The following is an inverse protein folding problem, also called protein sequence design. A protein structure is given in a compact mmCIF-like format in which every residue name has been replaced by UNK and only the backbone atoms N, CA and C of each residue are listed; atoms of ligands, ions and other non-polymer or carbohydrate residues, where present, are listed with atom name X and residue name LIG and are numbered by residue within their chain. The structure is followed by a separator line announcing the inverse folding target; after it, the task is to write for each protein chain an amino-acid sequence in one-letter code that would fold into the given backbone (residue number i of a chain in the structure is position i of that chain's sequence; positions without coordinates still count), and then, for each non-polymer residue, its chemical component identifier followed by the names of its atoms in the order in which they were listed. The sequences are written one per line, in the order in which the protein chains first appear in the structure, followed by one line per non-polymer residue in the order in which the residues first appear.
data_IF_370056147289
#
_entry.id   IF_370056147289
#
_cell.length_a   1.000
_cell.length_b   1.000
_cell.length_c   1.000
_cell.angle_alpha   90.00
_cell.angle_beta   90.00
_cell.angle_gamma   90.00
#
_symmetry.space_group_name_H-M   'P 1'
#
loop_
_entity.id
_entity.type
_entity.pdbx_description
1 polymer ?
#
# COMPACT_ATOMS: atom_id res chain seq x y z
N UNK A 1 7.57 19.77 25.12
CA UNK A 1 7.64 19.00 23.98
C UNK A 1 6.31 19.16 22.96
N UNK A 2 6.67 18.91 21.66
CA UNK A 2 6.15 19.58 20.82
C UNK A 2 4.51 18.56 21.07
N UNK A 3 3.77 19.36 20.79
CA UNK A 3 2.42 18.23 20.22
C UNK A 3 2.89 17.03 18.58
N UNK A 4 2.24 15.84 18.91
CA UNK A 4 2.62 14.57 18.29
C UNK A 4 2.02 15.27 17.25
N UNK A 5 0.95 16.03 16.69
CA UNK A 5 0.10 16.05 15.45
C UNK A 5 0.77 17.62 14.98
N UNK A 6 1.22 18.43 15.31
CA UNK A 6 2.20 18.76 15.12
C UNK A 6 3.61 18.83 14.25
N UNK A 7 3.83 17.98 14.60
CA UNK A 7 4.97 16.83 14.03
C UNK A 7 4.59 15.84 12.89
N UNK A 8 3.63 15.39 13.14
CA UNK A 8 3.10 14.50 12.31
C UNK A 8 2.89 15.57 10.90
N UNK A 9 2.16 16.55 10.77
CA UNK A 9 2.13 17.71 10.14
C UNK A 9 2.95 18.74 9.09
N UNK A 10 3.88 18.70 10.39
CA UNK A 10 5.34 18.52 9.95
C UNK A 10 6.14 18.12 8.85
N UNK A 11 5.78 16.63 9.37
CA UNK A 11 6.69 15.61 8.60
C UNK A 11 5.84 15.39 7.25
N UNK A 12 4.57 15.76 7.25
CA UNK A 12 3.82 15.79 6.20
C UNK A 12 4.20 16.50 4.88
N UNK A 13 4.33 18.26 5.56
CA UNK A 13 4.72 19.22 4.56
C UNK A 13 6.35 18.82 3.85
N UNK A 14 7.40 18.20 5.03
CA UNK A 14 8.61 17.85 4.14
C UNK A 14 8.83 16.63 3.03
N UNK A 15 7.32 15.93 3.60
CA UNK A 15 7.19 14.82 2.60
C UNK A 15 7.01 15.33 1.00
N UNK A 16 6.26 16.32 1.43
CA UNK A 16 5.73 16.63 0.10
C UNK A 16 6.20 17.74 -0.42
N UNK A 17 7.26 17.86 0.40
CA UNK A 17 8.53 18.82 -0.59
C UNK A 17 10.32 18.15 -0.72
N UNK A 18 9.30 16.58 -0.76
CA UNK A 18 10.88 16.03 -0.88
C UNK A 18 12.13 15.80 -0.25
N UNK A 19 11.59 15.78 0.98
CA UNK A 19 12.56 16.75 2.02
C UNK A 19 12.49 14.94 2.87
N UNK A 20 12.60 13.75 2.11
CA UNK A 20 12.47 12.79 2.86
C UNK A 20 12.67 11.88 4.21
N UNK A 21 14.34 12.19 4.40
CA UNK A 21 14.66 12.44 5.81
C UNK A 21 14.25 13.10 6.48
N UNK A 22 14.09 14.28 6.38
CA UNK A 22 13.69 15.12 7.40
C UNK A 22 11.98 14.46 7.83
N UNK A 23 11.33 14.27 6.92
CA UNK A 23 10.07 13.89 6.80
C UNK A 23 10.14 12.69 7.97
N UNK A 24 10.96 11.69 7.29
CA UNK A 24 11.10 10.55 8.45
C UNK A 24 11.75 10.28 10.11
N UNK A 25 12.80 11.78 10.00
CA UNK A 25 12.92 11.93 11.23
C UNK A 25 11.64 12.77 12.24
N UNK A 26 10.86 13.57 11.55
CA UNK A 26 9.56 14.43 12.03
C UNK A 26 8.48 13.23 12.42
N UNK A 27 8.06 12.05 11.55
CA UNK A 27 7.52 11.22 11.64
C UNK A 27 8.42 10.09 12.79
N UNK A 28 9.02 9.56 13.11
CA UNK A 28 9.70 9.50 14.68
C UNK A 28 9.38 9.92 15.58
N UNK A 29 9.77 11.30 15.95
CA UNK A 29 9.50 12.13 16.74
C UNK A 29 8.07 12.12 17.10
N UNK A 30 7.23 11.96 15.99
CA UNK A 30 5.67 11.98 16.30
C UNK A 30 4.76 10.50 16.87
N UNK A 31 5.68 9.54 16.28
CA UNK A 31 5.32 7.90 16.70
C UNK A 31 6.21 8.44 18.65
N UNK A 32 7.30 8.46 19.12
CA UNK A 32 7.42 8.72 20.41
C UNK A 32 6.44 9.76 21.02
N UNK A 33 6.37 10.78 20.22
CA UNK A 33 5.28 11.38 21.42
C UNK A 33 3.80 10.64 21.38
N UNK A 34 3.35 10.15 20.42
CA UNK A 34 2.19 9.63 20.82
C UNK A 34 2.03 8.05 21.63
N UNK A 35 3.66 7.93 21.59
CA UNK A 35 3.42 6.24 22.31
C UNK A 35 3.70 7.04 23.89
N UNK A 36 4.14 8.30 24.03
CA UNK A 36 4.39 8.57 25.75
C UNK A 36 2.96 9.66 25.91
N UNK A 37 1.98 9.41 24.72
CA UNK A 37 0.75 9.68 24.89
C UNK A 37 -0.38 8.83 25.27
N UNK A 38 0.05 7.52 25.18
CA UNK A 38 -0.76 6.00 25.37
C UNK A 38 -1.60 6.12 24.05
N UNK A 39 -0.40 6.72 22.74
CA UNK A 39 -1.92 6.48 21.78
C UNK A 39 -1.21 5.86 20.72
N UNK A 40 -1.25 4.29 21.09
CA UNK A 40 -0.32 3.09 20.30
C UNK A 40 -0.82 3.23 18.88
N UNK A 41 -1.92 3.45 18.13
CA UNK A 41 -2.30 2.85 17.13
C UNK A 41 -1.99 4.40 16.02
N UNK A 42 -2.04 5.48 16.81
CA UNK A 42 -1.32 6.83 16.15
C UNK A 42 0.01 6.89 16.10
N UNK A 43 1.25 6.48 16.78
CA UNK A 43 2.39 6.01 16.96
C UNK A 43 2.57 4.89 15.93
N UNK A 44 1.93 3.71 15.63
CA UNK A 44 1.95 2.98 14.72
C UNK A 44 1.64 3.12 13.38
N UNK A 45 0.78 4.14 13.18
CA UNK A 45 0.94 4.82 12.18
C UNK A 45 1.85 5.84 11.42
N UNK A 46 2.55 6.47 12.92
CA UNK A 46 3.53 7.51 12.17
C UNK A 46 4.62 6.56 11.84
N UNK A 47 4.60 5.17 12.42
CA UNK A 47 5.66 4.52 11.83
C UNK A 47 5.43 4.39 10.72
N UNK A 48 4.61 3.68 10.02
CA UNK A 48 4.20 3.39 8.74
C UNK A 48 4.60 4.64 7.48
N UNK A 49 4.50 5.72 8.17
CA UNK A 49 4.19 6.95 7.55
C UNK A 49 6.03 7.62 7.61
N UNK A 50 6.60 6.98 8.46
CA UNK A 50 8.08 7.05 8.11
C UNK A 50 8.91 6.21 7.53
N UNK A 51 8.31 4.52 7.89
CA UNK A 51 8.64 3.79 6.52
C UNK A 51 8.53 4.10 5.40
N UNK A 52 7.54 4.81 4.70
CA UNK A 52 6.96 6.01 3.18
C UNK A 52 8.17 6.64 2.64
N UNK A 53 8.66 7.25 4.19
CA UNK A 53 9.44 8.54 4.10
C UNK A 53 11.05 7.63 3.98
N UNK A 54 11.00 6.93 4.32
CA UNK A 54 12.76 6.34 4.26
C UNK A 54 12.85 5.26 2.66
N UNK A 55 11.43 4.77 2.49
CA UNK A 55 11.60 4.42 0.95
C UNK A 55 11.82 5.08 0.22
N UNK A 56 11.09 6.34 -0.10
CA UNK A 56 11.45 8.06 -0.57
C UNK A 56 13.12 7.97 -0.62
N UNK A 57 13.46 7.71 0.41
CA UNK A 57 14.78 8.12 0.70
C UNK A 57 15.96 6.73 0.03
N UNK A 58 15.36 5.98 -0.56
CA UNK A 58 15.97 5.18 -0.81
C UNK A 58 16.66 4.58 0.13
N UNK A 59 16.06 4.16 1.67
CA UNK A 59 16.49 3.42 2.60
C UNK A 59 15.21 2.05 2.89
N UNK A 60 15.18 1.08 2.05
CA UNK A 60 14.24 0.18 2.24
C UNK A 60 14.38 -0.74 3.31
N UNK A 61 15.77 -1.32 3.13
CA UNK A 61 15.94 -1.81 5.07
C UNK A 61 15.45 -1.45 6.04
N UNK A 62 15.75 -0.18 6.21
CA UNK A 62 15.33 0.55 7.33
C UNK A 62 13.58 0.55 7.55
N UNK A 63 13.48 0.72 6.35
CA UNK A 63 11.90 0.74 6.14
C UNK A 63 11.32 -0.22 6.71
N UNK A 64 11.47 -1.17 6.19
CA UNK A 64 11.09 -2.96 6.14
C UNK A 64 11.24 -2.99 7.49
N UNK A 65 12.41 -3.03 8.45
CA UNK A 65 12.37 -2.81 9.82
C UNK A 65 11.01 -2.42 10.98
N UNK A 66 11.09 -1.20 10.40
CA UNK A 66 9.74 -0.39 10.99
C UNK A 66 8.37 -0.97 10.26
N UNK A 67 8.20 -1.80 9.57
CA UNK A 67 7.28 -1.95 9.42
C UNK A 67 7.00 -3.75 9.14
N UNK A 68 7.42 -4.35 9.48
CA UNK A 68 7.73 -6.04 9.79
C UNK A 68 6.61 -6.26 10.95
N UNK A 69 6.83 -5.12 12.51
CA UNK A 69 5.76 -5.99 13.66
C UNK A 69 4.60 -5.24 13.09
N UNK A 70 3.95 -4.11 12.23
CA UNK A 70 2.86 -3.45 12.13
C UNK A 70 1.63 -4.39 11.97
N UNK A 71 1.76 -5.23 10.78
CA UNK A 71 0.73 -5.87 10.54
C UNK A 71 0.11 -6.94 11.63
N UNK A 72 0.65 -7.29 12.67
CA UNK A 72 0.35 -8.12 13.95
C UNK A 72 -0.04 -7.34 14.74
N UNK A 73 0.53 -6.12 14.84
CA UNK A 73 0.00 -4.80 15.55
C UNK A 73 -1.40 -4.57 15.19
N UNK A 74 -1.58 -4.06 14.13
CA UNK A 74 -3.13 -3.53 13.30
C UNK A 74 -3.96 -4.80 13.67
N UNK A 75 -3.58 -6.11 13.23
CA UNK A 75 -4.80 -7.29 13.42
C UNK A 75 -5.10 -7.26 14.73
N UNK A 76 -4.02 -7.26 15.88
CA UNK A 76 -4.53 -7.35 17.19
C UNK A 76 -5.53 -6.28 17.38
N UNK A 77 -5.68 -5.22 17.00
CA UNK A 77 -6.90 -3.75 17.13
C UNK A 77 -7.80 -3.87 16.03
N UNK A 78 -7.91 -4.86 15.23
CA UNK A 78 -8.97 -5.39 14.21
C UNK A 78 -8.95 -4.18 12.95
N UNK A 79 -8.01 -3.88 13.09
CA UNK A 79 -7.68 -2.64 11.81
C UNK A 79 -7.55 -3.01 10.84
N UNK A 80 -8.25 -4.04 10.25
CA UNK A 80 -7.97 -4.28 8.85
C UNK A 80 -7.67 -3.38 7.45
N UNK A 81 -8.14 -2.13 7.84
CA UNK A 81 -7.23 -1.22 6.73
C UNK A 81 -5.86 -1.02 6.77
N UNK A 82 -5.50 -0.47 8.21
CA UNK A 82 -4.07 -0.37 8.14
C UNK A 82 -3.18 -1.59 8.18
N UNK A 83 -3.52 -2.73 8.66
CA UNK A 83 -2.94 -3.90 8.51
C UNK A 83 -2.65 -4.27 7.03
N UNK A 84 -3.56 -4.16 6.17
CA UNK A 84 -3.21 -4.02 4.49
C UNK A 84 -2.65 -3.04 3.93
N UNK A 85 -2.78 -2.02 4.57
CA UNK A 85 -1.80 -0.78 3.66
C UNK A 85 -0.16 -1.25 5.13
N UNK A 86 0.08 -1.42 5.88
CA UNK A 86 1.16 -2.08 6.25
C UNK A 86 1.62 -3.19 5.89
N UNK A 87 1.31 -4.12 5.35
CA UNK A 87 1.74 -5.14 3.97
C UNK A 87 1.54 -4.68 3.17
N UNK A 88 1.31 -3.64 2.48
CA UNK A 88 1.52 -3.10 1.00
C UNK A 88 2.68 -2.28 1.28
N UNK A 89 3.16 -1.62 2.00
CA UNK A 89 4.16 -1.26 2.49
C UNK A 89 5.55 -1.34 2.68
N UNK A 90 4.90 -3.34 3.39
CA UNK A 90 5.99 -4.55 3.44
C UNK A 90 6.58 -5.05 1.83
N UNK A 91 5.60 -4.88 0.91
CA UNK A 91 5.88 -5.16 -0.58
C UNK A 91 6.24 -3.98 -0.94
N UNK A 92 6.19 -3.22 -0.80
CA UNK A 92 7.30 -2.16 -1.74
C UNK A 92 8.59 -1.91 -1.42
N UNK A 93 8.92 -2.45 0.22
CA UNK A 93 10.01 -2.51 0.65
C UNK A 93 11.06 -3.65 0.50
N UNK A 94 10.18 -4.87 0.64
CA UNK A 94 10.93 -5.89 -0.35
C UNK A 94 11.33 -6.28 -1.54
N UNK A 95 10.63 -5.57 -2.65
CA UNK A 95 10.60 -4.92 -4.11
C UNK A 95 11.98 -4.22 -3.96
N UNK A 96 12.08 -3.04 -3.65
CA UNK A 96 12.99 -1.95 -3.16
C UNK A 96 14.20 -3.18 -3.02
N UNK A 97 14.63 -3.93 -2.14
CA UNK A 97 15.36 -4.85 -1.72
C UNK A 97 15.68 -6.05 -2.73
N UNK A 98 14.84 -6.12 -3.91
CA UNK A 98 15.03 -7.36 -5.28
C UNK A 98 14.78 -8.42 -4.38
N UNK A 99 13.69 -8.56 -3.34
CA UNK A 99 13.58 -9.88 -2.93
C UNK A 99 11.77 -10.03 -3.22
N UNK A 100 11.74 -10.37 -4.70
CA UNK A 100 10.56 -10.28 -5.47
C UNK A 100 9.56 -11.02 -5.00
N UNK A 101 10.10 -12.50 -4.56
CA UNK A 101 8.85 -13.28 -4.32
C UNK A 101 8.44 -13.22 -2.80
N UNK A 102 9.17 -12.43 -2.04
CA UNK A 102 8.53 -11.60 -0.63
C UNK A 102 7.43 -10.91 -0.34
N UNK A 103 7.84 -10.12 -1.79
CA UNK A 103 7.01 -9.07 -2.11
C UNK A 103 5.62 -8.89 -2.49
N UNK A 104 6.21 -9.68 -3.43
CA UNK A 104 4.37 -10.72 -4.15
C UNK A 104 3.76 -11.27 -3.07
N UNK A 105 4.27 -12.00 -2.15
CA UNK A 105 3.35 -12.48 -0.60
C UNK A 105 2.96 -11.53 -0.13
N UNK A 106 3.56 -10.34 0.22
CA UNK A 106 3.31 -9.42 1.26
C UNK A 106 2.02 -8.60 0.22
N UNK A 107 2.52 -7.99 -0.93
CA UNK A 107 0.92 -7.32 -1.36
C UNK A 107 -0.04 -8.34 -1.53
N UNK A 108 -0.04 -10.15 -2.18
CA UNK A 108 -1.21 -10.73 -1.79
C UNK A 108 -2.22 -10.60 -0.52
N UNK A 109 -1.10 -10.57 0.89
CA UNK A 109 -1.61 -10.10 2.25
C UNK A 109 -2.60 -9.04 1.98
N UNK A 110 -1.65 -7.50 1.48
CA UNK A 110 -2.18 -6.39 1.52
C UNK A 110 -3.85 -6.03 0.59
N UNK A 111 -3.61 -6.80 -0.17
CA UNK A 111 -5.01 -7.53 -1.31
C UNK A 111 -6.01 -7.83 -0.04
N UNK A 112 -5.85 -9.04 0.13
CA UNK A 112 -6.87 -9.61 1.39
C UNK A 112 -7.70 -9.02 2.17
N UNK A 113 -6.92 -7.75 3.15
CA UNK A 113 -6.86 -7.23 3.85
C UNK A 113 -7.35 -6.03 3.81
N UNK A 114 -7.33 -5.24 2.57
CA UNK A 114 -7.70 -4.47 1.98
C UNK A 114 -9.38 -4.93 1.61
N UNK A 115 -9.36 -5.92 0.48
CA UNK A 115 -10.38 -6.05 0.25
C UNK A 115 -11.36 -6.63 1.17
N UNK A 116 -11.21 -7.09 2.02
CA UNK A 116 -12.09 -7.24 3.41
C UNK A 116 -12.24 -5.90 4.35
N UNK A 117 -11.68 -4.92 3.98
CA UNK A 117 -11.85 -3.25 4.33
C UNK A 117 -12.84 -2.67 3.47
N UNK A 118 -13.06 -3.08 2.36
CA UNK A 118 -13.82 -2.26 1.36
C UNK A 118 -13.23 -1.12 0.24
N UNK A 119 -11.45 -0.92 0.78
CA UNK A 119 -10.49 -0.05 0.67
C UNK A 119 -10.26 -0.13 -1.45
N UNK A 120 -11.03 -0.62 -1.81
CA UNK A 120 -11.25 -0.56 -3.24
C UNK A 120 -10.19 0.27 -3.98
N UNK A 121 -9.44 1.29 -3.60
CA UNK A 121 -8.67 2.34 -4.29
C UNK A 121 -7.11 1.69 -3.75
N UNK A 122 -6.91 1.32 -2.87
CA UNK A 122 -5.88 0.79 -2.28
C UNK A 122 -5.76 -0.86 -2.96
N UNK A 123 -6.75 -1.64 -2.68
CA UNK A 123 -6.73 -3.26 -3.85
C UNK A 123 -6.29 -2.68 -5.07
N UNK A 124 -6.57 -1.53 -5.81
CA UNK A 124 -5.99 -1.25 -7.66
C UNK A 124 -4.82 -1.04 -7.45
N UNK A 125 -4.26 -0.15 -6.35
CA UNK A 125 -2.52 0.19 -6.41
C UNK A 125 -1.42 -1.49 -5.90
N UNK A 126 -2.01 -2.56 -4.67
CA UNK A 126 -1.69 -3.65 -5.05
C UNK A 126 -1.94 -4.41 -6.11
N UNK A 127 -2.89 -4.63 -6.88
CA UNK A 127 -2.64 -5.23 -7.77
C UNK A 127 -1.86 -4.34 -9.21
N UNK A 128 -1.78 -3.51 -9.02
CA UNK A 128 -0.80 -2.84 -10.13
C UNK A 128 0.59 -3.50 -9.64
N UNK A 129 0.95 -3.37 -8.48
CA UNK A 129 2.00 -3.49 -8.37
C UNK A 129 2.02 -5.14 -8.75
N UNK A 130 1.62 -5.91 -8.27
CA UNK A 130 1.55 -7.42 -8.47
C UNK A 130 1.68 -8.26 -9.82
N UNK A 131 0.50 -7.31 -10.56
CA UNK A 131 0.94 -7.40 -12.27
C UNK A 131 1.78 -6.88 -12.94
N UNK A 132 3.17 -5.77 -12.57
CA UNK A 132 3.99 -5.30 -12.42
C UNK A 132 5.17 -6.80 -12.43
N UNK A 133 5.15 -7.01 -10.92
CA UNK A 133 5.95 -8.11 -10.62
C UNK A 133 5.81 -9.43 -11.50
N UNK A 134 4.46 -9.69 -12.04
CA UNK A 134 4.36 -10.72 -12.84
C UNK A 134 4.83 -10.65 -14.33
N UNK A 135 4.63 -9.30 -14.93
CA UNK A 135 5.46 -9.25 -15.73
C UNK A 135 6.62 -9.42 -16.24
N UNK A 136 7.00 -8.69 -14.96
CA UNK A 136 8.80 -9.26 -15.02
C UNK A 136 9.24 -10.15 -14.59
N UNK A 137 8.29 -11.11 -14.03
CA UNK A 137 8.72 -12.61 -13.77
C UNK A 137 8.49 -13.47 -15.51
N UNK A 138 7.82 -12.88 -16.78
CA UNK A 138 7.54 -13.88 -17.53
C UNK A 138 6.30 -14.65 -17.28
N UNK A 139 5.24 -13.99 -16.47
CA UNK A 139 3.89 -14.19 -16.05
C UNK A 139 2.47 -13.39 -16.69
N UNK A 140 2.51 -13.04 -17.79
CA UNK A 140 1.56 -12.55 -18.65
C UNK A 140 0.18 -12.32 -18.18
N UNK A 141 -0.07 -13.91 -18.31
CA UNK A 141 -2.01 -14.36 -17.79
C UNK A 141 -1.92 -13.92 -16.83
N UNK A 142 -1.41 -14.33 -15.71
CA UNK A 142 -1.26 -13.97 -14.99
C UNK A 142 -1.73 -11.98 -14.34
N UNK A 143 -0.93 -11.78 -14.67
CA UNK A 143 -0.69 -10.01 -14.30
C UNK A 143 -2.07 -9.58 -15.33
N UNK A 144 -2.35 -9.95 -15.63
CA UNK A 144 -4.11 -9.82 -16.64
C UNK A 144 -5.23 -10.07 -16.14
N UNK A 145 -5.07 -11.06 -15.34
CA UNK A 145 -6.42 -11.55 -14.09
C UNK A 145 -5.78 -10.72 -12.60
N UNK A 146 -4.80 -10.58 -12.38
CA UNK A 146 -4.38 -9.44 -11.46
C UNK A 146 -5.07 -8.49 -11.28
N UNK A 147 -4.76 -7.91 -12.46
CA UNK A 147 -5.06 -6.26 -13.05
C UNK A 147 -6.41 -6.09 -13.01
N UNK A 148 -7.54 -7.20 -13.85
CA UNK A 148 -9.13 -7.35 -14.07
C UNK A 148 -9.43 -7.15 -12.56
N UNK A 149 -9.51 -8.20 -12.00
CA UNK A 149 -9.63 -8.29 -10.13
C UNK A 149 -9.30 -7.19 -9.50
N UNK A 150 -8.35 -6.08 -9.87
CA UNK A 150 -7.35 -5.19 -8.73
C UNK A 150 -8.60 -3.75 -9.54
N UNK A 151 -9.16 -4.10 -11.15
CA UNK A 151 -9.91 -2.67 -11.22
C UNK A 151 -11.22 -3.16 -10.84
N UNK A 152 -12.03 -4.04 -11.11
CA UNK A 152 -13.05 -4.90 -10.45
C UNK A 152 -13.26 -4.39 -8.74
N UNK A 153 -12.16 -4.31 -7.95
CA UNK A 153 -12.48 -3.93 -6.57
C UNK A 153 -12.58 -2.14 -6.75
N UNK A 154 -11.72 -1.50 -7.55
CA UNK A 154 -12.35 -0.03 -7.58
C UNK A 154 -13.88 0.51 -7.89
N UNK A 155 -14.51 1.47 -7.32
CA UNK A 155 -15.85 2.06 -7.65
C UNK A 155 -15.58 3.01 -8.81
N UNK A 156 -14.30 3.11 -9.44
CA UNK A 156 -14.03 3.44 -10.67
C UNK A 156 -13.25 2.93 -11.61
N UNK A 157 -13.21 1.42 -11.47
CA UNK A 157 -12.33 0.53 -12.85
C UNK A 157 -13.39 -0.94 -13.36
N UNK A 158 -14.56 0.05 -13.13
CA UNK A 158 -15.79 -1.30 -13.97
C UNK A 158 -17.42 -0.05 -14.22
N UNK A 159 -16.79 0.84 -14.58
CA UNK A 159 -18.21 1.79 -15.82
C UNK A 159 -18.02 2.32 -16.78
N UNK A 160 -17.70 1.31 -17.41
CA UNK A 160 -18.48 1.47 -18.74
C UNK A 160 -17.74 0.41 -20.24
N UNK A 161 -16.48 0.16 -20.39
CA UNK A 161 -15.97 -0.27 -21.41
C UNK A 161 -15.99 -1.80 -21.58
N UNK A 162 -15.23 -2.84 -20.34
CA UNK A 162 -15.71 -4.38 -20.72
C UNK A 162 -16.98 -4.85 -20.87
N UNK A 163 -18.16 -3.70 -20.26
CA UNK A 163 -19.81 -4.12 -20.77
C UNK A 163 -19.89 -3.82 -22.32
N UNK A 164 -19.52 -3.12 -22.78
CA UNK A 164 -20.00 -2.85 -23.77
C UNK A 164 -19.32 -3.44 -25.15
N UNK A 165 -17.74 -3.84 -24.41
CA UNK A 165 -17.01 -5.74 -25.30
C UNK A 165 -17.86 -6.44 -25.49
N UNK A 166 -18.16 -7.11 -24.07
CA UNK A 166 -19.14 -8.11 -23.88
C UNK A 166 -20.82 -8.43 -24.28
N UNK A 167 -21.13 -6.97 -24.63
CA UNK A 167 -22.51 -7.01 -24.95
C UNK A 167 -22.62 -6.87 -26.88
N UNK A 168 -21.48 -6.99 -27.25
CA UNK A 168 -21.44 -7.06 -28.96
C UNK A 168 -21.30 -8.14 -29.41
N UNK A 169 -22.87 -8.81 -29.89
CA UNK A 169 -23.06 -10.25 -30.71
C UNK A 169 -22.70 -9.61 -31.89
N UNK A 170 -22.56 -10.31 -33.03
CA UNK A 170 -22.23 -10.47 -34.29
C UNK A 170 -23.61 -9.72 -35.21
N UNK A 171 -23.64 -8.31 -35.46
CA UNK A 171 -24.68 -7.93 -36.44
C UNK A 171 -24.12 -7.49 -37.35
N UNK A 172 -23.29 -8.59 -38.36
CA UNK A 172 -23.13 -8.51 -39.51
C UNK A 172 -23.08 -9.76 -40.49
N UNK A 173 -24.50 -10.65 -40.76
CA UNK A 173 -24.65 -11.40 -41.35
C UNK A 173 -26.04 -11.44 -41.56
N UNK A 174 -26.19 -11.33 -43.10
CA UNK A 174 -27.79 -11.54 -43.81
C UNK A 174 -27.91 -10.25 -44.54
N UNK A 175 -28.01 -10.19 -45.21
CA UNK A 175 -28.83 -9.25 -46.57
C UNK A 175 -28.94 -10.41 -47.79
#
# INVERSE_FOLDING_TARGET
MDDPKTLADQAARAFRRGKYDQAAALYARAAEAYDAAGQALLAAEMRSNQAVALLQAERPADALALLEPLPAFFAQHQDLRREGLAWGNIGSALEALGRVDEAMEAYRRAWKRLEAAGEGEAVAYVAQALSRLQLNQKRPLEALVTMDQGLAASPKGLHRRLRALLRWPFRFLGS
#
